data_IF_029364664268
#
_entry.id   IF_029364664268
#
_cell.length_a   1.000
_cell.length_b   1.000
_cell.length_c   1.000
_cell.angle_alpha   90.00
_cell.angle_beta   90.00
_cell.angle_gamma   90.00
#
_symmetry.space_group_name_H-M   'P 1'
#
loop_
_entity.id
_entity.type
_entity.pdbx_description
1 polymer ?
#
# COMPACT_ATOMS: atom_id res chain seq x y z
N UNK A 1 -0.96 -30.31 -13.15
CA UNK A 1 0.16 -29.60 -12.78
C UNK A 1 -0.92 -28.61 -11.35
N UNK A 2 -0.36 -28.86 -10.26
CA UNK A 2 -1.06 -27.59 -9.60
C UNK A 2 -0.23 -26.08 -9.93
N UNK A 3 -1.02 -24.51 -10.44
CA UNK A 3 -0.30 -23.53 -10.23
C UNK A 3 -0.08 -23.08 -8.58
N UNK A 4 1.16 -22.60 -8.35
CA UNK A 4 1.45 -22.37 -7.09
C UNK A 4 0.61 -21.32 -6.78
N UNK A 5 0.11 -20.99 -5.60
CA UNK A 5 -0.47 -20.03 -4.83
C UNK A 5 0.38 -18.53 -4.73
N UNK A 6 0.29 -17.32 -4.42
CA UNK A 6 0.78 -16.47 -4.31
C UNK A 6 -0.08 -15.76 -3.29
N UNK A 7 1.48 -15.23 -2.47
CA UNK A 7 0.53 -14.32 -1.48
C UNK A 7 0.70 -13.22 -1.23
N UNK A 8 -0.44 -12.26 -1.08
CA UNK A 8 -1.28 -10.80 -0.89
C UNK A 8 -1.25 -10.36 0.27
N UNK A 9 -1.72 -9.32 -0.04
CA UNK A 9 -2.97 -8.26 1.03
C UNK A 9 -4.45 -8.17 0.83
N UNK A 10 -5.28 -8.18 1.42
CA UNK A 10 -6.31 -7.49 1.04
C UNK A 10 -6.66 -6.46 2.03
N UNK A 11 -6.99 -5.24 1.15
CA UNK A 11 -7.33 -4.07 2.06
C UNK A 11 -8.35 -3.61 1.89
N UNK A 12 -9.07 -3.67 3.10
CA UNK A 12 -10.85 -3.29 3.78
C UNK A 12 -10.64 -2.35 3.40
N UNK A 13 -11.85 -1.98 2.53
CA UNK A 13 -12.85 -0.62 2.62
C UNK A 13 -13.35 -0.64 4.27
N UNK A 14 -13.42 0.87 4.33
CA UNK A 14 -14.18 1.18 5.96
C UNK A 14 -15.88 2.07 5.50
N UNK A 15 -16.60 1.72 5.92
CA UNK A 15 -17.72 1.73 5.89
C UNK A 15 -18.34 2.96 6.83
N UNK A 16 -17.71 4.01 7.38
CA UNK A 16 -18.55 5.02 7.82
C UNK A 16 -16.81 6.54 7.63
N UNK A 17 -17.97 7.91 7.63
CA UNK A 17 -16.88 9.09 7.91
C UNK A 17 -16.79 9.42 9.32
N UNK A 18 -17.10 8.21 10.26
CA UNK A 18 -16.47 8.35 11.58
C UNK A 18 -14.81 8.68 11.82
N UNK A 19 -14.88 9.41 13.19
CA UNK A 19 -13.66 10.08 13.33
C UNK A 19 -12.55 8.60 13.43
N UNK A 20 -13.03 7.52 13.38
CA UNK A 20 -11.91 6.50 13.82
C UNK A 20 -11.12 5.81 11.74
N UNK A 21 -11.35 6.62 11.10
CA UNK A 21 -10.74 6.36 9.88
C UNK A 21 -9.15 5.43 9.43
N UNK A 22 -9.09 4.95 10.59
CA UNK A 22 -7.84 4.73 10.27
C UNK A 22 -7.77 2.98 10.68
N UNK A 23 -9.19 2.82 9.88
CA UNK A 23 -8.91 0.76 10.46
C UNK A 23 -10.00 0.27 9.33
N UNK A 24 -8.84 0.48 8.37
CA UNK A 24 -8.47 -0.11 7.10
C UNK A 24 -8.03 -1.83 7.31
N UNK A 25 -8.80 -3.01 7.27
CA UNK A 25 -8.31 -3.88 8.23
C UNK A 25 -7.46 -4.77 6.67
N UNK A 26 -6.07 -4.74 7.54
CA UNK A 26 -4.57 -5.70 6.12
C UNK A 26 -5.63 -6.89 6.76
N UNK A 27 -5.50 -8.00 5.72
CA UNK A 27 -6.04 -9.52 5.59
C UNK A 27 -5.08 -9.96 4.66
N UNK A 28 -4.44 -10.84 5.44
CA UNK A 28 -3.21 -11.85 4.23
C UNK A 28 -4.64 -12.93 3.53
N UNK A 29 -3.75 -12.93 2.33
CA UNK A 29 -4.52 -14.01 0.92
C UNK A 29 -3.62 -14.61 0.42
N UNK A 30 -4.15 -16.07 -0.06
CA UNK A 30 -3.39 -16.61 -1.12
C UNK A 30 -4.33 -16.68 -2.38
N UNK A 31 -3.76 -16.16 -3.48
CA UNK A 31 -4.36 -16.11 -4.55
C UNK A 31 -3.61 -17.60 -5.73
N UNK A 32 -4.69 -17.57 -6.26
CA UNK A 32 -3.87 -18.35 -7.47
C UNK A 32 -2.79 -17.78 -8.24
N UNK A 33 -1.59 -18.23 -8.83
CA UNK A 33 -0.69 -17.06 -9.72
C UNK A 33 -1.02 -16.85 -10.96
N UNK A 34 -2.57 -17.43 -11.26
CA UNK A 34 -3.64 -17.10 -12.72
C UNK A 34 -4.27 -16.41 -12.45
N UNK A 35 -4.62 -15.62 -10.76
CA UNK A 35 -5.12 -14.70 -10.70
C UNK A 35 -5.39 -13.16 -11.75
N UNK A 36 -5.96 -12.66 -11.80
CA UNK A 36 -6.70 -11.39 -12.31
C UNK A 36 -5.91 -10.20 -12.34
N UNK A 37 -4.95 -10.07 -11.06
CA UNK A 37 -4.76 -9.17 -9.93
C UNK A 37 -3.14 -9.04 -11.13
N UNK A 38 -2.46 -10.35 -11.64
CA UNK A 38 -1.11 -10.44 -12.20
C UNK A 38 -1.28 -9.87 -13.75
N UNK A 39 -2.45 -9.16 -14.00
CA UNK A 39 -2.82 -8.16 -15.18
C UNK A 39 -2.75 -7.08 -15.38
N UNK A 40 -2.74 -6.29 -13.53
CA UNK A 40 -2.72 -5.03 -13.32
C UNK A 40 -1.53 -4.56 -13.53
N UNK A 41 -1.57 -3.01 -13.78
CA UNK A 41 -0.57 -2.41 -13.89
C UNK A 41 0.36 -2.27 -12.44
N UNK A 42 1.86 -2.16 -12.72
CA UNK A 42 2.21 -1.98 -11.37
C UNK A 42 2.31 -0.43 -11.08
N UNK A 43 1.94 0.21 -9.80
CA UNK A 43 1.17 0.99 -9.41
C UNK A 43 2.37 2.10 -9.60
N UNK A 44 2.28 3.44 -9.83
CA UNK A 44 3.23 4.58 -10.01
C UNK A 44 3.82 5.08 -8.75
N UNK A 45 2.90 4.75 -7.68
CA UNK A 45 4.33 5.31 -6.81
C UNK A 45 5.37 4.31 -6.15
N UNK A 46 4.75 3.36 -6.10
CA UNK A 46 5.53 1.77 -5.69
C UNK A 46 6.66 1.47 -6.81
N UNK A 47 6.52 1.61 -7.98
CA UNK A 47 7.17 1.43 -8.65
C UNK A 47 9.19 2.45 -8.71
N UNK A 48 8.56 3.42 -8.33
CA UNK A 48 9.40 4.74 -7.74
C UNK A 48 10.43 4.23 -6.36
N UNK A 49 9.49 3.12 -5.56
CA UNK A 49 9.94 2.90 -4.12
C UNK A 49 10.49 1.45 -4.40
N UNK A 50 10.94 0.42 -5.15
CA UNK A 50 11.41 -0.24 -5.72
C UNK A 50 10.67 -1.92 -4.99
N UNK A 51 9.43 -1.57 -4.59
CA UNK A 51 8.29 -2.34 -4.25
C UNK A 51 7.46 -2.51 -5.34
N UNK A 52 7.42 -3.62 -6.38
CA UNK A 52 5.94 -3.48 -7.70
C UNK A 52 5.20 -4.01 -7.24
N UNK A 53 4.22 -3.19 -6.48
CA UNK A 53 2.55 -3.74 -6.17
C UNK A 53 2.01 -4.03 -7.47
N UNK A 54 1.04 -4.68 -7.39
CA UNK A 54 -0.62 -4.60 -8.11
C UNK A 54 -1.68 -4.41 -7.33
N UNK A 55 -2.83 -3.56 -7.70
CA UNK A 55 -3.82 -3.62 -7.05
C UNK A 55 -4.89 -3.90 -8.21
N UNK A 56 -5.26 -4.93 -7.09
CA UNK A 56 -7.05 -5.29 -7.98
C UNK A 56 -8.05 -5.26 -6.87
N UNK A 57 -9.16 -4.28 -7.76
CA UNK A 57 -10.71 -3.99 -7.32
C UNK A 57 -11.26 -5.33 -7.15
N UNK A 58 -11.73 -5.61 -5.65
CA UNK A 58 -13.14 -6.58 -5.48
C UNK A 58 -14.05 -5.95 -5.93
N UNK A 59 -15.22 -6.81 -6.82
CA UNK A 59 -15.87 -6.47 -7.22
C UNK A 59 -17.44 -5.47 -6.06
N UNK A 60 -16.95 -5.75 -5.11
CA UNK A 60 -17.90 -5.17 -4.07
C UNK A 60 -17.82 -3.44 -3.92
N UNK A 61 -18.33 -2.74 -4.75
CA UNK A 61 -18.21 -1.02 -4.73
C UNK A 61 -19.27 -1.29 -3.86
N UNK A 62 -19.31 -1.26 -2.31
CA UNK A 62 -20.65 -0.38 -1.73
C UNK A 62 -20.57 1.11 -1.68
N UNK A 63 -21.33 1.47 -1.97
CA UNK A 63 -21.66 3.19 -1.89
C UNK A 63 -21.56 3.92 -0.98
N UNK A 64 -20.47 4.77 -0.71
CA UNK A 64 -19.98 5.26 0.81
C UNK A 64 -18.38 4.53 1.76
N UNK A 65 -17.82 3.96 0.85
CA UNK A 65 -16.61 2.77 1.03
C UNK A 65 -15.63 3.51 0.63
N UNK A 66 -14.81 3.81 1.65
CA UNK A 66 -13.25 4.74 1.16
C UNK A 66 -12.54 3.58 1.77
N UNK A 67 -11.11 3.42 0.28
CA UNK A 67 -10.17 2.64 1.32
C UNK A 67 -8.82 4.23 0.51
N UNK A 68 -8.44 5.26 1.54
CA UNK A 68 -7.46 5.84 1.82
C UNK A 68 -5.90 5.23 1.32
N UNK A 69 -5.99 3.76 1.35
CA UNK A 69 -4.92 3.05 1.70
C UNK A 69 -4.45 2.94 0.46
N UNK A 70 -5.14 2.35 -0.19
CA UNK A 70 -5.76 1.63 -2.13
C UNK A 70 -5.50 3.29 -2.63
N UNK A 71 -5.82 4.39 -1.90
CA UNK A 71 -5.55 5.47 -2.77
C UNK A 71 -4.25 5.87 -3.08
N UNK A 72 -3.50 5.88 -1.56
CA UNK A 72 -1.63 6.23 -1.78
C UNK A 72 -1.58 5.04 -2.47
N UNK A 73 -1.60 4.11 -2.61
CA UNK A 73 -0.58 2.84 -3.71
C UNK A 73 -0.73 3.71 -4.68
N UNK A 74 -1.98 4.32 -5.18
CA UNK A 74 -2.19 4.89 -6.83
C UNK A 74 -2.03 5.89 -6.84
N UNK A 75 -1.61 6.82 -6.12
CA UNK A 75 -0.53 8.43 -6.28
C UNK A 75 0.46 8.03 -7.42
N UNK A 76 -0.20 9.26 -8.38
CA UNK A 76 0.96 9.85 -9.58
C UNK A 76 2.24 10.32 -8.64
N UNK A 77 3.60 10.15 -8.44
CA UNK A 77 4.64 11.06 -8.05
C UNK A 77 5.19 12.02 -8.10
N UNK A 78 4.36 12.13 -9.40
CA UNK A 78 4.62 13.97 -10.26
C UNK A 78 3.54 14.67 -9.64
N UNK A 79 2.09 14.50 -9.78
CA UNK A 79 1.27 15.42 -9.61
C UNK A 79 0.69 15.36 -8.17
N UNK A 80 1.45 14.60 -7.33
CA UNK A 80 0.77 13.89 -6.29
C UNK A 80 -0.41 13.77 -6.18
N UNK A 81 -0.98 13.26 -6.90
CA UNK A 81 -2.57 12.78 -6.57
C UNK A 81 -2.94 11.72 -7.70
N UNK A 82 -3.75 10.75 -6.73
CA UNK A 82 -4.60 9.28 -7.62
C UNK A 82 -5.69 9.95 -8.98
N UNK A 83 -5.54 8.75 -9.47
CA UNK A 83 -6.77 9.03 -10.49
C UNK A 83 -7.94 8.98 -10.15
N UNK A 84 -8.78 9.66 -10.24
CA UNK A 84 -10.47 9.89 -10.13
C UNK A 84 -10.38 8.38 -9.23
N UNK A 85 -10.84 7.60 -10.24
CA UNK A 85 -11.47 6.76 -9.84
C UNK A 85 -10.66 5.94 -8.77
N UNK A 86 -9.61 6.21 -8.01
CA UNK A 86 -8.92 5.81 -6.74
C UNK A 86 -9.34 6.49 -5.66
N UNK A 87 -10.23 7.56 -5.80
CA UNK A 87 -10.08 8.56 -4.87
C UNK A 87 -11.01 8.30 -3.97
N UNK A 88 -11.96 7.73 -4.50
CA UNK A 88 -13.57 7.56 -3.98
C UNK A 88 -13.99 6.28 -4.46
N UNK A 89 -15.02 5.96 -3.29
CA UNK A 89 -15.58 4.61 -3.78
C UNK A 89 -14.92 3.08 -4.58
N UNK A 90 -13.72 3.06 -3.78
CA UNK A 90 -12.51 2.15 -3.96
C UNK A 90 -13.25 0.80 -3.78
N UNK A 91 -13.71 0.66 -2.60
CA UNK A 91 -13.97 -0.67 -1.86
C UNK A 91 -12.75 -1.75 -1.49
N UNK A 92 -13.06 -2.84 -1.10
CA UNK A 92 -11.99 -3.88 -0.88
C UNK A 92 -10.77 -3.72 -2.32
N UNK A 93 -9.48 -4.17 -1.88
CA UNK A 93 -8.50 -4.05 -2.86
C UNK A 93 -8.09 -5.37 -2.62
N UNK A 94 -7.05 -6.46 -3.59
CA UNK A 94 -6.38 -7.50 -3.22
C UNK A 94 -5.13 -6.51 -3.59
N UNK A 95 -3.52 -6.56 -3.00
CA UNK A 95 -2.65 -6.31 -3.33
C UNK A 95 -1.76 -7.46 -3.19
N UNK A 96 -0.64 -7.70 -4.08
CA UNK A 96 0.47 -8.26 -4.14
C UNK A 96 1.41 -7.88 -5.09
N UNK A 97 2.53 -8.27 -5.36
CA UNK A 97 3.80 -7.69 -5.84
C UNK A 97 3.96 -8.70 -6.97
N UNK A 98 4.36 -7.62 -7.85
CA UNK A 98 4.49 -7.95 -9.45
C UNK A 98 5.44 -9.04 -9.88
N UNK A 99 6.82 -9.26 -8.73
CA UNK A 99 7.47 -10.56 -9.51
C UNK A 99 6.94 -11.97 -8.31
N UNK A 100 5.31 -11.75 -7.75
CA UNK A 100 4.85 -12.71 -7.03
C UNK A 100 5.78 -13.43 -5.71
N UNK A 101 6.53 -12.75 -5.05
CA UNK A 101 6.72 -12.99 -3.86
C UNK A 101 5.80 -12.74 -3.30
N UNK A 102 6.06 -13.30 -1.95
CA UNK A 102 5.13 -13.04 -0.71
C UNK A 102 4.94 -11.52 -0.20
N UNK A 103 3.66 -10.66 -0.01
CA UNK A 103 3.55 -9.50 0.46
C UNK A 103 3.34 -9.88 1.37
N UNK A 104 3.81 -9.52 2.72
CA UNK A 104 3.59 -9.15 4.17
C UNK A 104 2.44 -8.22 4.41
N UNK A 105 1.73 -8.47 5.43
CA UNK A 105 0.49 -6.96 5.87
C UNK A 105 1.44 -6.36 6.57
N UNK A 106 2.87 -6.58 7.14
CA UNK A 106 4.17 -5.16 7.98
C UNK A 106 4.53 -4.90 6.49
N UNK A 107 4.88 -4.98 5.68
CA UNK A 107 5.59 -4.55 4.63
C UNK A 107 4.59 -3.36 3.82
N UNK A 108 3.21 -3.72 3.74
CA UNK A 108 2.61 -3.23 2.82
C UNK A 108 1.77 -2.01 3.96
N UNK A 109 1.48 -2.43 5.14
CA UNK A 109 1.36 -1.16 6.41
C UNK A 109 2.71 -0.24 6.57
N UNK A 110 3.90 -0.81 6.42
CA UNK A 110 5.27 0.07 6.41
C UNK A 110 5.19 1.25 5.00
N UNK A 111 5.04 0.09 3.62
CA UNK A 111 4.56 1.01 2.28
C UNK A 111 3.78 2.11 2.37
N UNK A 112 2.75 1.78 3.31
CA UNK A 112 1.56 2.84 3.47
C UNK A 112 1.10 3.85 4.21
N UNK A 113 1.86 3.78 5.42
CA UNK A 113 2.39 4.86 6.36
C UNK A 113 3.96 5.49 5.83
N UNK A 114 4.35 5.17 5.36
CA UNK A 114 5.71 5.78 4.48
C UNK A 114 5.23 7.13 3.59
N UNK A 115 4.37 6.41 2.66
CA UNK A 115 3.76 6.63 1.37
C UNK A 115 2.76 8.06 1.99
N UNK A 116 2.09 7.78 2.78
CA UNK A 116 1.20 8.64 4.08
C UNK A 116 1.94 9.71 4.71
N UNK A 117 3.45 9.51 5.34
CA UNK A 117 4.00 10.68 5.76
C UNK A 117 4.75 11.15 5.03
N UNK A 118 5.04 10.99 3.87
CA UNK A 118 5.69 11.99 3.26
C UNK A 118 4.46 12.93 2.08
N UNK A 119 3.18 12.43 2.39
CA UNK A 119 2.27 13.24 2.21
C UNK A 119 1.54 14.57 3.49
N UNK A 120 1.56 13.86 4.31
CA UNK A 120 1.90 14.58 5.75
C UNK A 120 2.66 15.87 6.07
N UNK A 121 3.76 15.48 5.38
CA UNK A 121 4.82 16.25 5.79
C UNK A 121 4.78 17.36 4.82
N UNK A 122 4.35 17.50 3.67
CA UNK A 122 3.35 18.50 2.70
C UNK A 122 2.63 19.53 3.52
N UNK A 123 1.88 18.85 4.75
CA UNK A 123 1.20 19.80 5.65
C UNK A 123 1.28 20.80 6.23
N UNK A 124 1.12 22.32 6.02
CA UNK A 124 1.79 23.20 6.40
C UNK A 124 1.43 23.17 8.23
N UNK A 125 0.91 22.34 8.76
CA UNK A 125 1.05 21.90 10.72
C UNK A 125 2.77 21.54 10.76
N UNK A 126 3.21 20.90 9.71
CA UNK A 126 4.71 20.47 10.23
C UNK A 126 5.91 21.75 9.98
N UNK A 127 5.47 23.30 10.11
CA UNK A 127 6.62 24.23 9.70
C UNK A 127 6.74 25.02 11.06
N UNK A 128 7.27 24.08 12.36
CA UNK A 128 8.75 24.33 13.11
C UNK A 128 9.66 24.32 12.14
N UNK A 129 9.64 23.96 11.33
CA UNK A 129 11.59 23.64 10.35
C UNK A 129 11.36 24.44 8.90
N UNK A 130 11.57 25.61 8.79
CA UNK A 130 10.91 26.61 7.39
C UNK A 130 11.88 26.09 6.05
N UNK A 131 10.71 25.19 5.72
CA UNK A 131 10.62 25.74 4.09
C UNK A 131 9.60 24.51 3.75
N UNK A 132 8.71 24.93 2.79
CA UNK A 132 7.86 23.37 1.63
C UNK A 132 8.64 22.47 1.55
N UNK A 133 8.81 21.47 2.11
CA UNK A 133 9.77 20.16 1.88
C UNK A 133 9.10 19.70 0.69
N UNK A 134 9.49 19.69 -0.26
CA UNK A 134 8.63 18.94 -1.82
C UNK A 134 8.84 17.39 -1.45
N UNK A 135 7.40 16.65 -1.80
CA UNK A 135 7.64 15.45 -1.52
C UNK A 135 7.79 14.14 -2.27
N UNK A 136 8.18 14.85 -3.52
CA UNK A 136 9.10 13.95 -4.48
C UNK A 136 10.78 13.67 -4.52
N UNK A 137 10.95 14.41 -3.33
CA UNK A 137 12.52 14.00 -3.11
C UNK A 137 12.26 12.96 -2.27
N UNK A 138 11.64 11.73 -1.60
CA UNK A 138 11.49 10.97 -1.00
C UNK A 138 10.96 10.12 -1.97
N UNK A 139 9.91 10.00 -3.40
CA UNK A 139 9.84 9.12 -4.02
C UNK A 139 11.09 8.64 -5.14
N UNK A 140 12.05 8.17 -4.32
CA UNK A 140 13.22 7.74 -4.99
C UNK A 140 13.78 6.01 -4.48
N UNK A 141 13.90 5.24 -5.03
CA UNK A 141 14.76 4.07 -4.70
C UNK A 141 15.50 4.04 -3.69
N UNK A 142 15.59 3.24 -3.12
CA UNK A 142 16.35 2.73 -1.58
C UNK A 142 15.85 3.42 -0.49
N UNK A 143 14.64 4.85 -0.77
CA UNK A 143 14.30 5.38 0.42
C UNK A 143 13.20 4.58 1.23
N UNK A 144 12.26 3.95 0.39
CA UNK A 144 11.25 2.83 1.47
C UNK A 144 12.16 2.02 2.32
N UNK A 145 13.36 1.23 1.55
CA UNK A 145 14.26 0.57 2.68
C UNK A 145 15.15 1.14 3.81
N UNK A 146 15.39 2.06 3.37
CA UNK A 146 15.51 3.30 4.99
C UNK A 146 14.62 3.40 5.55
N UNK A 147 13.82 3.57 5.41
CA UNK A 147 12.50 4.13 6.54
C UNK A 147 12.18 2.77 7.17
N UNK A 148 12.14 1.77 6.23
CA UNK A 148 12.17 0.18 6.89
C UNK A 148 12.90 -0.45 8.05
N UNK A 149 14.71 0.18 7.82
CA UNK A 149 15.74 -0.04 8.97
C UNK A 149 14.80 0.20 10.48
N UNK A 150 14.12 1.56 10.55
CA UNK A 150 13.86 2.01 12.00
C UNK A 150 11.89 1.98 11.88
N UNK A 151 11.79 1.17 11.20
CA UNK A 151 10.73 0.98 11.26
C UNK A 151 9.66 0.01 12.30
N UNK A 152 8.69 0.65 13.50
CA UNK A 152 9.06 -0.54 14.52
C UNK A 152 8.42 -1.93 13.97
N UNK A 153 8.77 -2.65 15.02
CA UNK A 153 9.10 -4.50 14.41
C UNK A 153 9.25 -4.56 13.51
N UNK A 154 10.79 -3.60 12.81
CA UNK A 154 11.90 -4.08 11.28
C UNK A 154 12.53 -5.09 12.13
N UNK A 155 12.81 -5.16 13.61
CA UNK A 155 14.18 -6.12 14.08
C UNK A 155 13.31 -7.19 14.31
N UNK A 156 13.36 -8.58 13.53
CA UNK A 156 13.16 -9.97 13.21
C UNK A 156 13.08 -10.38 14.93
N UNK A 157 11.25 -10.87 14.83
CA UNK A 157 10.99 -12.44 15.25
C UNK A 157 11.15 -12.91 14.37
N UNK A 158 12.17 -14.08 14.25
CA UNK A 158 12.42 -15.20 13.19
C UNK A 158 11.27 -15.92 13.46
N UNK A 159 10.46 -15.64 12.73
CA UNK A 159 9.12 -17.08 12.35
C UNK A 159 10.01 -18.47 11.67
N UNK A 160 9.64 -19.49 12.28
CA UNK A 160 10.70 -20.33 12.38
C UNK A 160 9.08 -21.21 11.36
N UNK A 161 9.20 -21.05 10.11
CA UNK A 161 8.17 -21.71 9.43
C UNK A 161 8.36 -23.27 9.11
N UNK A 162 9.83 -23.55 9.91
CA UNK A 162 9.80 -25.73 9.72
C UNK A 162 8.95 -26.20 11.17
N UNK A 163 7.71 -25.76 11.52
CA UNK A 163 7.12 -26.26 12.14
C UNK A 163 5.51 -26.49 11.84
N UNK A 164 5.00 -26.59 10.66
CA UNK A 164 3.59 -27.02 10.29
C UNK A 164 3.79 -27.79 9.74
#
# INVERSE_FOLDING_TARGET
MSIPNVYGVMLCATDSPGPNQNRSSFIEVSLPANHKVFSEKVTPISRKLDLPLLVHRLKTRTIGTTNPRACWLNIDPENLLAPMEWQDHVGNVVVVRADKKPLSIKDLTAFTDYVYEILSTSDPVHKEIGEPCDPRRYYKPGKFEEYMEDYPGSRNIDVDFSRV
#
